data_IF_585275911668
#
_entry.id   IF_585275911668
#
_cell.length_a   1.000
_cell.length_b   1.000
_cell.length_c   1.000
_cell.angle_alpha   90.00
_cell.angle_beta   90.00
_cell.angle_gamma   90.00
#
_symmetry.space_group_name_H-M   'P 1'
#
loop_
_entity.id
_entity.type
_entity.pdbx_description
1 polymer ?
#
# COMPACT_ATOMS: atom_id res chain seq x y z
N UNK A 1 -17.62 -2.96 22.51
CA UNK A 1 -16.96 -2.73 21.39
C UNK A 1 -17.63 -3.93 20.49
N UNK A 2 -18.61 -3.90 19.86
CA UNK A 2 -18.91 -5.41 18.57
C UNK A 2 -17.81 -5.74 18.05
N UNK A 3 -17.66 -7.01 17.71
CA UNK A 3 -15.91 -7.99 17.24
C UNK A 3 -16.30 -7.41 15.85
N UNK A 4 -17.33 -6.93 14.89
CA UNK A 4 -17.29 -6.55 13.63
C UNK A 4 -16.06 -5.18 13.66
N UNK A 5 -16.45 -4.65 14.25
CA UNK A 5 -15.56 -2.82 14.39
C UNK A 5 -14.41 -2.56 14.73
N UNK A 6 -14.19 -3.99 15.75
CA UNK A 6 -12.66 -4.17 16.24
C UNK A 6 -11.89 -4.89 14.83
N UNK A 7 -12.87 -5.73 14.37
CA UNK A 7 -12.06 -6.46 12.91
C UNK A 7 -11.99 -5.61 12.00
N UNK A 8 -12.60 -5.19 11.54
CA UNK A 8 -12.56 -3.67 10.76
C UNK A 8 -11.35 -3.02 11.05
N UNK A 9 -11.19 -2.49 12.58
CA UNK A 9 -10.18 -1.82 12.57
C UNK A 9 -8.83 -2.55 12.18
N UNK A 10 -8.93 -3.37 12.84
CA UNK A 10 -7.51 -4.51 12.66
C UNK A 10 -6.76 -4.95 10.88
N UNK A 11 -8.39 -5.04 10.67
CA UNK A 11 -7.80 -5.51 9.30
C UNK A 11 -7.59 -4.09 8.13
N UNK A 12 -8.31 -3.19 8.62
CA UNK A 12 -7.78 -1.48 7.95
C UNK A 12 -6.45 -1.28 8.17
N UNK A 13 -5.78 -1.24 9.44
CA UNK A 13 -4.38 -0.86 9.76
C UNK A 13 -4.10 -2.26 9.26
N UNK A 14 -3.90 -3.32 9.16
CA UNK A 14 -3.34 -4.23 8.75
C UNK A 14 -3.28 -3.76 7.29
N UNK A 15 -3.86 -3.23 6.23
CA UNK A 15 -4.07 -3.06 5.23
C UNK A 15 -3.08 -1.95 5.01
N UNK A 16 -3.26 -1.02 5.98
CA UNK A 16 -1.87 0.11 5.68
C UNK A 16 -0.86 0.05 5.96
N UNK A 17 -0.64 -0.91 6.98
CA UNK A 17 1.11 -1.20 6.78
C UNK A 17 1.16 -1.64 6.10
N UNK A 18 0.60 -2.71 5.43
CA UNK A 18 1.25 -3.64 4.02
C UNK A 18 1.56 -2.21 2.90
N UNK A 19 0.37 -1.82 2.66
CA UNK A 19 0.59 -0.25 1.39
C UNK A 19 1.66 0.34 1.79
N UNK A 20 1.87 0.46 2.98
CA UNK A 20 2.95 1.49 3.15
C UNK A 20 4.20 1.05 3.12
N UNK A 21 4.80 -0.57 3.46
CA UNK A 21 5.74 -1.46 3.33
C UNK A 21 5.75 -1.32 1.48
N UNK A 22 4.69 -1.55 1.09
CA UNK A 22 4.90 -1.76 -0.55
C UNK A 22 5.59 -0.72 -0.85
N UNK A 23 4.74 0.49 -0.96
CA UNK A 23 5.46 1.86 -1.34
C UNK A 23 6.83 2.04 -1.03
N UNK A 24 7.40 1.83 0.56
CA UNK A 24 8.55 1.74 0.81
C UNK A 24 9.45 0.83 0.11
N UNK A 25 8.51 -0.07 -0.29
CA UNK A 25 9.78 -1.45 -0.73
C UNK A 25 9.95 -0.75 -2.44
N UNK A 26 9.05 -0.39 -3.29
CA UNK A 26 9.53 0.20 -4.44
C UNK A 26 9.88 1.01 -4.56
N UNK A 27 10.12 2.34 -3.65
CA UNK A 27 11.17 3.19 -3.61
C UNK A 27 12.53 2.52 -3.58
N UNK A 28 12.70 1.92 -2.45
CA UNK A 28 14.16 0.90 -1.95
C UNK A 28 14.34 0.48 -3.45
N UNK A 29 13.53 -0.22 -4.04
CA UNK A 29 13.90 -1.02 -5.29
C UNK A 29 14.51 0.20 -6.32
N UNK A 30 13.60 1.42 -6.94
CA UNK A 30 13.78 2.06 -7.63
C UNK A 30 15.79 2.95 -7.25
N UNK A 31 15.43 3.07 -6.17
CA UNK A 31 16.83 3.79 -5.51
C UNK A 31 17.76 2.99 -5.80
N UNK A 32 17.88 1.44 -5.32
CA UNK A 32 18.77 0.32 -5.64
C UNK A 32 18.91 0.03 -7.37
N UNK A 33 18.22 0.68 -8.07
CA UNK A 33 18.39 0.54 -9.78
C UNK A 33 19.03 1.36 -10.62
N UNK A 34 18.60 2.86 -10.11
CA UNK A 34 19.35 3.82 -10.60
C UNK A 34 20.94 3.96 -11.20
N UNK A 35 21.36 3.02 -10.95
CA UNK A 35 22.83 3.01 -11.52
C UNK A 35 22.54 1.98 -13.17
N UNK A 36 21.26 1.22 -13.31
CA UNK A 36 20.79 0.53 -14.47
C UNK A 36 19.37 1.10 -14.98
N UNK A 37 18.98 2.06 -14.85
CA UNK A 37 18.22 2.87 -15.16
C UNK A 37 17.65 2.70 -16.69
N UNK A 38 18.37 2.69 -17.76
CA UNK A 38 18.40 2.42 -18.85
C UNK A 38 18.26 1.01 -19.32
N UNK A 39 18.05 0.03 -18.88
CA UNK A 39 18.28 -1.59 -19.22
C UNK A 39 16.92 -1.70 -18.65
N UNK A 40 16.26 -0.92 -16.92
CA UNK A 40 15.52 -1.44 -16.27
C UNK A 40 14.40 -0.51 -16.80
N UNK A 41 14.08 0.31 -17.83
CA UNK A 41 13.22 1.13 -18.95
C UNK A 41 13.08 -0.25 -19.81
N UNK A 42 13.83 -0.36 -20.31
CA UNK A 42 13.65 -0.96 -21.23
C UNK A 42 12.92 -2.46 -21.59
N UNK A 43 13.40 -2.95 -19.97
CA UNK A 43 12.25 -4.06 -19.99
C UNK A 43 11.37 -4.41 -19.06
N UNK A 44 10.88 -3.40 -18.75
CA UNK A 44 9.95 -2.83 -18.71
C UNK A 44 9.11 -3.02 -16.97
N UNK A 45 10.83 -2.84 -16.05
CA UNK A 45 10.62 -2.24 -14.99
C UNK A 45 10.07 -1.44 -14.32
N UNK A 46 10.06 0.00 -14.88
CA UNK A 46 8.95 1.08 -14.93
C UNK A 46 7.67 0.45 -14.23
N UNK A 47 6.59 -0.48 -15.48
CA UNK A 47 5.30 -0.40 -15.62
C UNK A 47 5.26 -1.37 -14.49
N UNK A 48 6.24 -2.56 -14.09
CA UNK A 48 6.36 -2.98 -12.30
C UNK A 48 6.01 -2.41 -11.41
N UNK A 49 7.24 -1.19 -11.32
CA UNK A 49 7.24 0.08 -10.19
C UNK A 49 5.97 0.39 -10.27
N UNK A 50 5.30 0.75 -11.18
CA UNK A 50 3.93 1.61 -11.51
C UNK A 50 2.59 0.62 -10.78
N UNK A 51 2.93 -0.45 -11.36
CA UNK A 51 1.73 -1.24 -10.76
C UNK A 51 1.93 -1.62 -9.41
N UNK A 52 3.09 -1.85 -8.43
CA UNK A 52 3.29 -2.25 -7.80
C UNK A 52 2.84 -1.06 -6.34
N UNK A 53 3.27 0.23 -6.81
CA UNK A 53 2.92 1.39 -6.58
C UNK A 53 1.63 1.71 -6.21
N UNK A 54 0.87 1.28 -6.76
CA UNK A 54 -0.22 1.47 -7.32
C UNK A 54 -1.44 0.42 -6.93
N UNK A 55 -0.98 -1.20 -6.65
CA UNK A 55 -1.92 -2.13 -5.74
C UNK A 55 -1.09 -1.58 -4.37
N UNK A 56 0.08 -1.03 -3.98
CA UNK A 56 0.15 -0.18 -2.39
C UNK A 56 -0.89 0.60 -2.44
N UNK A 57 -0.77 1.50 -3.08
CA UNK A 57 -1.52 2.98 -2.56
C UNK A 57 -3.18 2.15 -2.58
N UNK A 58 -3.71 1.55 -3.20
CA UNK A 58 -5.33 0.85 -3.01
C UNK A 58 -5.33 0.21 -2.15
N UNK A 59 -4.33 -0.31 -1.24
CA UNK A 59 -4.37 -1.04 -0.40
C UNK A 59 -4.22 -0.15 1.28
N UNK A 60 -3.73 0.97 0.75
CA UNK A 60 -3.50 2.56 1.63
C UNK A 60 -4.92 2.62 2.01
N UNK A 61 -5.25 3.04 0.89
CA UNK A 61 -7.29 4.32 0.95
C UNK A 61 -8.02 2.99 1.35
N UNK A 62 -8.13 2.11 0.91
CA UNK A 62 -8.63 1.08 1.43
C UNK A 62 -8.81 0.80 2.81
N UNK A 63 -7.56 0.21 3.45
CA UNK A 63 -7.18 0.09 4.91
C UNK A 63 -7.78 1.03 5.69
N UNK A 64 -7.16 2.61 5.33
CA UNK A 64 -7.31 3.93 5.85
C UNK A 64 -8.96 4.25 5.94
N UNK A 65 -10.13 3.70 4.90
CA UNK A 65 -11.47 3.96 4.62
C UNK A 65 -12.29 3.01 5.75
N UNK A 66 -11.62 1.62 5.98
CA UNK A 66 -12.34 1.00 6.77
C UNK A 66 -12.13 1.38 8.03
N UNK A 67 -11.15 1.97 8.98
CA UNK A 67 -10.65 2.72 9.93
C UNK A 67 -11.67 3.86 9.95
N UNK A 68 -11.58 4.81 9.41
CA UNK A 68 -12.71 6.33 9.40
C UNK A 68 -14.08 5.20 9.35
N UNK A 69 -14.55 4.44 8.18
CA UNK A 69 -15.93 3.96 8.73
C UNK A 69 -16.38 3.20 9.93
N UNK A 70 -15.31 2.90 10.12
CA UNK A 70 -15.34 2.00 11.43
C UNK A 70 -15.59 2.74 13.39
N UNK A 71 -14.84 3.93 12.86
CA UNK A 71 -14.60 5.39 13.80
C UNK A 71 -16.25 6.04 13.87
N UNK A 72 -16.10 5.84 12.33
CA UNK A 72 -17.81 7.40 12.06
C UNK A 72 -19.04 6.10 12.52
N UNK A 73 -19.36 5.19 12.36
CA UNK A 73 -19.86 4.05 12.54
C UNK A 73 -20.03 3.83 14.04
N UNK A 74 -18.82 4.12 15.58
CA UNK A 74 -18.60 3.96 16.19
C UNK A 74 -19.62 4.86 17.10
N UNK A 75 -19.68 6.07 16.47
CA UNK A 75 -20.13 7.19 17.28
C UNK A 75 -21.54 7.22 17.02
#
# INVERSE_FOLDING_TARGET
>A
MSGQLAGGIGLGLFAVLIGAGGIAAAIRTRRRREHIAATYGATGGIVYTVVQAGCSAVLLLAGLGLVVLALVLRR
#
